data_IF_775368685365
#
_entry.id   IF_775368685365
#
_cell.length_a   1.000
_cell.length_b   1.000
_cell.length_c   1.000
_cell.angle_alpha   90.00
_cell.angle_beta   90.00
_cell.angle_gamma   90.00
#
_symmetry.space_group_name_H-M   'P 1'
#
loop_
_entity.id
_entity.type
_entity.pdbx_description
1 polymer ?
#
# COMPACT_ATOMS: atom_id res chain seq x y z
N UNK A 1 8.39 -5.31 3.46
CA UNK A 1 8.35 -5.96 2.19
C UNK A 1 6.97 -5.59 1.67
N UNK A 2 6.77 -5.69 0.32
CA UNK A 2 5.89 -5.31 -0.67
C UNK A 2 4.23 -6.14 -0.92
N UNK A 3 3.29 -6.16 -0.50
CA UNK A 3 1.99 -7.18 -0.44
C UNK A 3 1.60 -7.31 -1.75
N UNK A 4 1.06 -8.52 -1.86
CA UNK A 4 0.60 -9.10 -3.22
C UNK A 4 -0.54 -8.61 -2.99
N UNK A 5 -1.86 -9.02 -2.05
CA UNK A 5 -3.12 -8.50 -1.88
C UNK A 5 -3.29 -6.87 -2.20
N UNK A 6 -1.90 -6.58 -1.32
CA UNK A 6 -2.58 -4.36 -1.51
C UNK A 6 -2.38 -4.10 -3.02
N UNK A 7 -1.46 -4.88 -3.29
CA UNK A 7 -1.06 -4.40 -5.03
C UNK A 7 -2.71 -5.10 -5.98
N UNK A 8 -3.10 -6.20 -5.74
CA UNK A 8 -4.45 -6.67 -6.19
C UNK A 8 -5.29 -5.69 -5.92
N UNK A 9 -5.80 -5.51 -4.72
CA UNK A 9 -6.56 -4.43 -4.33
C UNK A 9 -6.38 -2.70 -5.00
N UNK A 10 -5.16 -2.40 -5.19
CA UNK A 10 -4.81 -1.06 -5.44
C UNK A 10 -5.43 -1.41 -7.06
N UNK A 11 -4.98 -2.40 -7.85
CA UNK A 11 -5.40 -2.42 -9.01
C UNK A 11 -6.68 -2.61 -9.37
N UNK A 12 -7.63 -3.49 -9.26
CA UNK A 12 -8.77 -3.21 -8.95
C UNK A 12 -9.71 -2.13 -8.99
N UNK A 13 -9.43 -0.74 -7.50
CA UNK A 13 -9.38 0.36 -7.23
C UNK A 13 -9.23 1.35 -8.66
N UNK A 14 -7.88 0.77 -9.13
CA UNK A 14 -7.49 1.58 -10.21
C UNK A 14 -8.48 1.33 -11.84
N UNK A 15 -9.04 0.58 -11.78
CA UNK A 15 -9.73 -0.55 -13.19
C UNK A 15 -10.84 0.37 -12.82
N UNK A 16 -11.82 0.18 -11.60
CA UNK A 16 -13.35 0.99 -11.47
C UNK A 16 -12.78 2.11 -11.81
N UNK A 17 -11.65 3.24 -11.93
CA UNK A 17 -11.67 4.41 -12.35
C UNK A 17 -11.23 5.16 -13.14
N UNK A 18 -11.17 3.54 -14.30
CA UNK A 18 -10.55 3.97 -15.80
C UNK A 18 -9.23 4.55 -15.30
N UNK A 19 -8.43 3.64 -14.32
CA UNK A 19 -6.73 3.69 -14.58
C UNK A 19 -6.41 2.28 -15.03
N UNK A 20 -5.62 2.16 -16.13
CA UNK A 20 -4.39 0.80 -16.33
C UNK A 20 -4.31 0.32 -14.92
N UNK A 21 -4.27 -0.88 -14.82
CA UNK A 21 -3.24 -1.70 -13.56
C UNK A 21 -1.87 -1.20 -13.38
N UNK A 22 -1.41 -1.14 -12.14
CA UNK A 22 0.41 -0.90 -12.23
C UNK A 22 1.32 -1.98 -12.62
N UNK A 23 2.30 -1.07 -13.80
CA UNK A 23 3.29 -1.69 -13.82
C UNK A 23 3.91 -2.71 -13.34
N UNK A 24 4.46 -4.29 -13.69
CA UNK A 24 5.08 -4.91 -12.87
C UNK A 24 6.38 -4.90 -12.89
N UNK A 25 7.53 -5.17 -11.59
CA UNK A 25 8.54 -4.62 -11.33
C UNK A 25 9.16 -5.89 -10.83
N UNK A 26 10.03 -6.23 -11.62
CA UNK A 26 11.33 -7.86 -11.90
C UNK A 26 11.35 -7.43 -10.39
N UNK A 27 12.47 -6.46 -9.92
CA UNK A 27 12.75 -6.54 -8.24
C UNK A 27 11.94 -6.86 -7.07
N UNK A 28 10.54 -6.53 -7.27
CA UNK A 28 9.87 -6.58 -6.59
C UNK A 28 9.19 -8.09 -5.64
N UNK A 29 9.55 -8.55 -5.04
CA UNK A 29 9.27 -9.74 -4.26
C UNK A 29 7.97 -9.66 -3.35
N UNK A 30 6.75 -9.02 -3.95
CA UNK A 30 5.43 -9.22 -3.20
C UNK A 30 5.35 -10.88 -2.26
N UNK A 31 5.29 -10.53 -1.27
CA UNK A 31 4.78 -11.51 -0.43
C UNK A 31 2.99 -11.74 -0.23
N UNK A 32 2.96 -12.73 0.12
CA UNK A 32 1.22 -13.51 -0.18
C UNK A 32 1.33 -13.20 1.54
N UNK A 33 0.47 -12.40 1.63
CA UNK A 33 0.10 -12.34 3.38
C UNK A 33 -0.74 -13.23 4.13
N UNK A 34 -1.35 -14.08 2.97
CA UNK A 34 -2.58 -14.88 3.84
C UNK A 34 -1.26 -16.24 4.35
N UNK A 35 -0.26 -16.49 3.67
CA UNK A 35 0.95 -17.63 4.33
C UNK A 35 1.50 -16.80 4.92
N UNK A 36 2.18 -15.84 5.33
CA UNK A 36 2.75 -15.18 6.52
C UNK A 36 1.79 -14.84 7.35
N UNK A 37 1.20 -14.06 7.42
CA UNK A 37 0.30 -14.21 9.38
C UNK A 37 0.03 -15.06 9.88
N UNK A 38 -0.46 -16.78 9.38
CA UNK A 38 -0.39 -17.56 9.93
C UNK A 38 1.34 -18.31 10.54
N UNK A 39 2.03 -18.11 9.64
CA UNK A 39 3.43 -17.95 10.10
C UNK A 39 4.32 -17.71 11.03
N UNK A 40 3.98 -16.19 11.26
CA UNK A 40 4.51 -15.58 12.18
C UNK A 40 3.64 -15.89 13.52
N UNK A 41 2.72 -16.05 13.43
CA UNK A 41 1.72 -16.59 14.25
C UNK A 41 2.16 -17.91 15.05
N UNK A 42 2.75 -18.43 14.62
CA UNK A 42 3.45 -19.49 15.10
C UNK A 42 4.23 -19.75 16.37
N UNK A 43 5.47 -18.54 15.74
CA UNK A 43 6.38 -17.66 16.74
C UNK A 43 6.35 -16.70 17.21
N UNK A 44 5.43 -15.96 16.97
CA UNK A 44 5.68 -14.64 17.57
C UNK A 44 4.32 -14.41 18.44
N UNK A 45 3.97 -12.72 18.93
CA UNK A 45 2.87 -12.62 19.56
C UNK A 45 3.52 -11.21 18.22
N UNK A 46 2.15 -10.51 17.44
CA UNK A 46 2.13 -9.89 16.39
C UNK A 46 1.13 -8.79 17.35
N UNK A 47 2.15 -7.40 18.06
CA UNK A 47 1.82 -6.70 18.55
C UNK A 47 1.25 -5.58 18.15
N UNK A 48 1.74 -5.01 16.98
CA UNK A 48 1.30 -3.99 16.17
C UNK A 48 1.44 -4.55 14.69
N UNK A 49 0.38 -4.07 13.96
CA UNK A 49 0.49 -4.57 12.24
C UNK A 49 0.29 -2.64 11.99
N UNK A 50 1.63 -2.35 10.87
CA UNK A 50 1.16 -0.97 10.58
C UNK A 50 1.37 -0.66 8.98
N UNK A 51 0.41 -0.12 8.89
CA UNK A 51 -0.42 0.04 7.42
C UNK A 51 0.00 1.29 6.59
N UNK A 52 0.09 1.44 5.09
CA UNK A 52 0.48 2.43 4.53
C UNK A 52 -0.46 2.85 3.77
N UNK A 53 -2.14 2.13 3.75
CA UNK A 53 -2.64 1.82 2.41
C UNK A 53 -3.88 3.12 2.30
N UNK A 54 -3.50 3.78 3.02
CA UNK A 54 -4.33 5.50 2.61
C UNK A 54 -2.99 6.01 1.38
N UNK A 55 -1.26 6.11 1.96
CA UNK A 55 -0.58 6.71 1.51
C UNK A 55 -0.70 5.86 0.25
N UNK A 56 -0.96 5.26 -0.32
CA UNK A 56 -0.73 4.00 -1.52
C UNK A 56 -1.98 4.62 -2.14
N UNK A 57 -2.92 4.68 -1.50
CA UNK A 57 -4.38 5.23 -2.42
C UNK A 57 -4.11 6.51 -2.74
N UNK A 58 -3.51 7.50 -2.01
CA UNK A 58 -3.15 9.05 -2.94
C UNK A 58 -2.39 8.80 -3.56
N UNK A 59 -1.12 8.12 -3.67
CA UNK A 59 0.16 8.26 -4.83
C UNK A 59 -0.22 7.43 -5.74
N UNK A 60 -0.55 6.50 -5.35
CA UNK A 60 -0.81 5.37 -6.71
C UNK A 60 -2.53 5.50 -7.29
N UNK A 61 -3.12 6.04 -6.98
CA UNK A 61 -4.72 5.86 -7.48
C UNK A 61 -4.99 7.49 -7.49
N UNK A 62 -5.20 8.17 -6.76
CA UNK A 62 -5.91 9.73 -6.47
C UNK A 62 -4.66 10.46 -7.57
N UNK A 63 -3.70 10.75 -7.30
CA UNK A 63 -2.49 11.23 -8.14
C UNK A 63 -2.39 10.94 -9.37
N UNK A 64 -2.27 9.44 -9.71
CA UNK A 64 -2.45 9.47 -11.28
C UNK A 64 -3.57 9.49 -11.80
N UNK A 65 -4.92 9.63 -11.45
CA UNK A 65 -6.25 9.93 -12.04
C UNK A 65 -6.46 11.74 -12.13
N UNK A 66 -5.32 12.38 -10.89
CA UNK A 66 -5.68 13.62 -11.48
C UNK A 66 -4.66 14.06 -12.35
N UNK A 67 -3.88 13.90 -12.72
CA UNK A 67 -2.53 13.82 -14.16
C UNK A 67 -2.96 12.96 -15.30
N UNK A 68 -3.87 12.63 -15.36
CA UNK A 68 -4.25 12.03 -16.70
C UNK A 68 -4.80 13.03 -17.77
N UNK A 69 -3.84 12.83 -18.64
CA UNK A 69 -3.04 12.05 -19.68
C UNK A 69 -1.48 11.54 -19.41
N UNK A 70 -1.18 12.79 -18.57
CA UNK A 70 0.60 12.94 -18.52
C UNK A 70 0.62 11.61 -16.80
N UNK A 71 2.24 11.58 -17.15
CA UNK A 71 2.22 10.51 -16.17
C UNK A 71 2.65 11.02 -14.58
N UNK A 72 2.14 10.83 -13.67
CA UNK A 72 2.92 10.75 -12.25
C UNK A 72 4.74 11.14 -12.32
N UNK A 73 4.62 12.63 -11.62
CA UNK A 73 5.80 12.58 -11.20
C UNK A 73 6.62 12.67 -9.75
N UNK A 74 7.77 12.57 -9.88
CA UNK A 74 8.80 11.90 -8.70
C UNK A 74 8.76 13.50 -7.83
N UNK A 75 9.05 14.54 -8.57
CA UNK A 75 9.87 15.77 -8.18
C UNK A 75 8.54 17.04 -8.07
N UNK A 76 7.08 16.33 -7.60
CA UNK A 76 5.97 17.53 -7.34
C UNK A 76 5.99 17.45 -5.64
N UNK A 77 5.32 18.56 -5.11
CA UNK A 77 5.01 18.36 -3.72
C UNK A 77 4.23 17.47 -3.28
N UNK A 78 2.94 15.93 -4.05
CA UNK A 78 2.20 15.48 -3.96
C UNK A 78 2.45 14.79 -2.86
N UNK A 79 3.60 13.95 -2.97
CA UNK A 79 4.01 12.92 -2.41
C UNK A 79 4.26 13.58 -0.65
N UNK A 80 5.05 14.87 -0.52
CA UNK A 80 4.88 15.54 0.71
C UNK A 80 3.34 15.76 1.03
N UNK A 81 2.72 16.36 0.67
CA UNK A 81 1.16 16.78 1.31
C UNK A 81 0.52 15.30 1.43
N UNK A 82 1.01 14.36 0.78
CA UNK A 82 0.12 13.01 0.76
C UNK A 82 0.42 11.80 2.23
N UNK A 83 1.91 12.71 2.54
CA UNK A 83 2.47 11.97 4.08
C UNK A 83 1.88 12.32 5.12
N UNK A 84 1.91 14.43 4.81
CA UNK A 84 1.27 14.24 5.65
C UNK A 84 0.06 14.31 6.34
N UNK A 85 -0.86 14.12 5.10
CA UNK A 85 -2.11 13.54 5.30
C UNK A 85 -2.98 12.03 6.03
N UNK A 86 -1.21 11.21 5.60
CA UNK A 86 -1.84 9.88 6.05
C UNK A 86 -1.40 10.46 7.89
N UNK A 87 -0.53 11.42 7.88
CA UNK A 87 -0.41 11.27 9.81
C UNK A 87 -1.54 11.88 10.55
N UNK A 88 -2.10 12.54 9.53
CA UNK A 88 -3.37 13.73 9.89
C UNK A 88 -4.62 12.76 10.17
N UNK A 89 -4.97 11.71 8.96
CA UNK A 89 -6.06 10.74 9.54
C UNK A 89 -5.94 9.85 10.14
N UNK A 90 -7.20 9.14 10.66
CA UNK A 90 -6.94 7.94 10.96
C UNK A 90 -7.00 6.93 9.65
N UNK A 91 -5.85 6.73 8.76
CA UNK A 91 -5.88 5.82 7.74
C UNK A 91 -6.59 4.56 7.31
N UNK A 92 -7.07 3.50 8.56
CA UNK A 92 -7.51 2.46 9.10
C UNK A 92 -8.38 1.75 7.94
N UNK A 93 -9.31 2.50 7.74
CA UNK A 93 -10.27 2.15 6.69
C UNK A 93 -9.46 1.92 5.06
N UNK A 94 -8.18 2.38 5.45
CA UNK A 94 -7.27 1.76 3.56
C UNK A 94 -6.75 0.89 3.76
N UNK A 95 -6.25 0.02 5.15
CA UNK A 95 -5.43 -0.77 5.14
C UNK A 95 -5.15 -2.12 4.31
N UNK A 96 -6.07 -2.07 3.62
CA UNK A 96 -6.62 -3.53 2.30
C UNK A 96 -5.63 -2.77 1.29
N UNK A 97 -5.08 -2.05 1.20
CA UNK A 97 -4.76 -1.36 -0.69
C UNK A 97 -3.75 -1.17 0.24
N UNK A 98 -2.97 -1.54 1.37
CA UNK A 98 -1.51 -1.25 1.59
C UNK A 98 -0.50 -2.27 0.88
N UNK A 99 0.64 -1.57 0.01
CA UNK A 99 1.75 -1.94 -0.33
C UNK A 99 2.74 -2.64 0.41
N UNK A 100 2.51 -2.12 1.53
CA UNK A 100 3.94 -2.18 2.86
C UNK A 100 3.14 -2.88 3.99
N UNK A 101 3.46 -3.64 4.77
CA UNK A 101 3.46 -3.34 6.26
C UNK A 101 4.51 -3.54 7.02
N UNK A 102 4.59 -3.53 8.11
CA UNK A 102 5.38 -3.17 9.41
C UNK A 102 5.39 -3.97 10.52
N UNK A 103 5.37 -5.33 10.75
CA UNK A 103 4.51 -6.12 12.21
C UNK A 103 5.54 -5.55 12.91
N UNK A 104 5.30 -5.16 14.38
CA UNK A 104 5.94 -5.06 15.29
C UNK A 104 6.16 -7.04 15.81
N UNK A 105 6.75 -7.52 15.82
CA UNK A 105 6.98 -8.96 16.48
C UNK A 105 7.62 -8.99 17.74
N UNK A 106 6.66 -9.73 19.02
CA UNK A 106 7.31 -10.21 20.13
C UNK A 106 7.30 -11.74 19.98
N UNK A 107 8.83 -11.90 20.58
CA UNK A 107 8.88 -13.60 20.27
C UNK A 107 8.08 -14.19 21.79
N UNK A 108 7.58 -15.70 20.97
CA UNK A 108 6.79 -16.13 22.37
C UNK A 108 8.16 -16.78 23.18
#
# INVERSE_FOLDING_TARGET
RRHKQGRENLNRLREEIGLEPMPDVWHNLDFDERNLIPFLKEYYKIEKDIRFGFYDVLTRVNYPSCVKPDEPKYATNYQAVAEKLYYAVDGTAFDKYSREACFLLIKK
#
